data_IF_037204013350
#
_entry.id   IF_037204013350
#
_cell.length_a   1.000
_cell.length_b   1.000
_cell.length_c   1.000
_cell.angle_alpha   90.00
_cell.angle_beta   90.00
_cell.angle_gamma   90.00
#
_symmetry.space_group_name_H-M   'P 1'
#
loop_
_entity.id
_entity.type
_entity.pdbx_description
1 polymer ?
#
# COMPACT_ATOMS: atom_id res chain seq x y z
N UNK A 1 6.93 25.19 -5.39
CA UNK A 1 8.12 24.37 -6.03
C UNK A 1 7.68 23.19 -4.42
N UNK A 2 7.73 22.47 -4.70
CA UNK A 2 7.51 20.70 -4.16
C UNK A 2 8.16 19.80 -4.88
N UNK A 3 9.32 19.77 -5.29
CA UNK A 3 10.23 18.78 -5.86
C UNK A 3 11.02 18.58 -5.18
N UNK A 4 10.64 16.65 -4.64
CA UNK A 4 11.59 15.96 -3.59
C UNK A 4 11.96 15.96 -2.95
N UNK A 5 11.08 15.63 -2.05
CA UNK A 5 11.28 14.93 -0.92
C UNK A 5 12.05 13.94 -1.21
N UNK A 6 13.36 13.68 -0.39
CA UNK A 6 14.63 13.04 -0.49
C UNK A 6 13.81 11.42 -0.65
N UNK A 7 14.22 11.06 -1.66
CA UNK A 7 13.55 9.27 -1.48
C UNK A 7 13.63 8.31 -0.54
N UNK A 8 14.37 8.75 0.56
CA UNK A 8 14.72 7.99 1.94
C UNK A 8 13.03 8.47 2.50
N UNK A 9 12.76 9.36 2.78
CA UNK A 9 11.42 10.64 3.27
C UNK A 9 10.36 9.62 2.97
N UNK A 10 10.37 9.34 1.28
CA UNK A 10 9.14 8.66 0.59
C UNK A 10 9.15 7.15 0.97
N UNK A 11 10.10 6.57 1.00
CA UNK A 11 10.53 4.87 1.54
C UNK A 11 9.98 4.84 2.97
N UNK A 12 10.52 5.95 4.08
CA UNK A 12 9.81 6.34 5.50
C UNK A 12 8.66 6.14 5.54
N UNK A 13 7.81 7.19 4.67
CA UNK A 13 6.27 6.84 4.56
C UNK A 13 6.05 6.25 4.33
N UNK A 14 6.00 5.14 2.87
CA UNK A 14 5.45 4.32 2.58
C UNK A 14 5.41 2.94 3.89
N UNK A 15 6.59 2.87 4.51
CA UNK A 15 6.54 2.10 5.24
C UNK A 15 5.75 2.13 6.27
N UNK A 16 5.93 3.69 6.78
CA UNK A 16 4.65 4.06 7.82
C UNK A 16 3.64 3.61 8.25
N UNK A 17 3.46 3.80 6.62
CA UNK A 17 1.82 3.92 6.34
C UNK A 17 1.25 2.47 6.17
N UNK A 18 2.11 1.37 5.95
CA UNK A 18 1.93 0.42 5.86
C UNK A 18 1.84 -1.03 7.12
N UNK A 19 2.54 -0.27 8.05
CA UNK A 19 2.73 -0.29 9.33
C UNK A 19 1.44 0.41 10.32
N UNK A 20 1.11 1.64 10.26
CA UNK A 20 -0.12 2.11 10.31
C UNK A 20 -0.92 1.56 9.94
N UNK A 21 -1.11 0.50 8.83
CA UNK A 21 -2.55 0.20 8.18
C UNK A 21 -2.73 -1.17 9.04
N UNK A 22 -1.25 -2.05 9.17
CA UNK A 22 -1.67 -3.25 10.13
C UNK A 22 -1.86 -2.63 11.45
N UNK A 23 -1.73 -1.94 12.14
CA UNK A 23 -2.30 -1.02 13.15
C UNK A 23 -3.96 -1.21 13.36
N UNK A 24 -4.34 -0.36 12.29
CA UNK A 24 -5.50 -0.07 12.08
C UNK A 24 -6.71 -1.58 11.71
N UNK A 25 -5.62 -2.82 11.38
CA UNK A 25 -6.85 -3.87 10.80
C UNK A 25 -6.77 -4.62 12.48
N UNK A 26 -5.47 -4.46 13.55
CA UNK A 26 -5.88 -5.04 14.70
C UNK A 26 -6.66 -3.79 15.40
N UNK A 27 -6.91 -3.09 15.25
CA UNK A 27 -8.16 -2.19 15.72
C UNK A 27 -9.14 -2.25 15.10
N UNK A 28 -9.72 -3.30 14.40
CA UNK A 28 -10.54 -3.36 13.30
C UNK A 28 -11.23 -2.41 12.62
N UNK A 29 -10.35 -0.83 12.01
CA UNK A 29 -10.47 -0.34 11.26
C UNK A 29 -10.45 -0.82 9.46
N UNK A 30 -10.92 -1.47 9.01
CA UNK A 30 -10.13 -2.02 7.54
C UNK A 30 -10.79 -0.61 6.82
N UNK A 31 -11.19 0.10 6.44
CA UNK A 31 -11.15 1.69 5.79
C UNK A 31 -10.20 2.45 5.60
N UNK A 32 -9.91 2.56 7.04
CA UNK A 32 -8.39 3.40 6.88
C UNK A 32 -7.28 2.79 7.23
N UNK A 33 -7.51 1.29 7.16
CA UNK A 33 -6.37 0.66 6.76
C UNK A 33 -6.24 0.58 5.68
N UNK A 34 -6.92 0.61 4.65
CA UNK A 34 -7.29 0.50 3.36
C UNK A 34 -6.65 2.12 2.60
N UNK A 35 -6.60 2.99 3.38
CA UNK A 35 -6.54 4.60 2.86
C UNK A 35 -4.93 4.62 3.23
N UNK A 36 -4.67 3.55 4.15
CA UNK A 36 -3.43 3.63 4.35
C UNK A 36 -2.46 3.22 3.26
N UNK A 37 -3.02 1.74 3.17
CA UNK A 37 -2.19 0.72 2.32
C UNK A 37 -2.56 2.12 0.69
N UNK A 38 -2.90 2.55 -0.09
CA UNK A 38 -3.48 3.00 -0.94
C UNK A 38 -2.27 4.56 -0.98
N UNK A 39 -2.41 4.87 0.05
CA UNK A 39 -1.17 6.43 0.50
C UNK A 39 0.40 5.98 0.18
N UNK A 40 0.32 4.42 0.91
CA UNK A 40 1.54 4.02 0.62
C UNK A 40 2.24 3.26 -1.05
N UNK A 41 1.32 2.62 -1.62
CA UNK A 41 1.08 2.81 -2.49
C UNK A 41 1.54 3.62 -4.37
N UNK A 42 0.92 4.93 -3.59
CA UNK A 42 1.63 6.23 -4.43
C UNK A 42 2.89 6.76 -4.25
N UNK A 43 3.59 6.12 -2.94
CA UNK A 43 4.74 6.82 -2.38
C UNK A 43 6.33 5.34 -2.58
N UNK A 44 5.21 4.00 -3.79
CA UNK A 44 6.71 3.56 -4.06
C UNK A 44 7.19 3.22 -5.59
N UNK A 45 8.19 3.55 -5.14
CA UNK A 45 9.08 3.53 -6.41
C UNK A 45 9.85 1.85 -6.80
N UNK A 46 9.79 1.77 -8.35
CA UNK A 46 10.22 0.43 -8.70
C UNK A 46 11.51 -0.70 -7.78
N UNK A 47 12.01 -0.17 -7.65
CA UNK A 47 13.35 -0.65 -6.64
C UNK A 47 12.50 -1.54 -5.01
N UNK A 48 11.55 -0.45 -4.85
CA UNK A 48 11.45 -0.95 -3.12
C UNK A 48 9.54 -1.54 -3.45
N UNK A 49 9.28 -1.73 -4.42
CA UNK A 49 7.72 -2.73 -5.05
C UNK A 49 7.84 -3.71 -3.92
N UNK A 50 9.54 -4.72 -3.88
CA UNK A 50 9.36 -5.67 -3.58
C UNK A 50 9.53 -6.03 -1.96
N UNK A 51 10.17 -5.12 -1.29
CA UNK A 51 9.78 -4.64 -0.01
C UNK A 51 8.86 -4.39 0.89
N UNK A 52 8.23 -3.57 0.22
CA UNK A 52 6.56 -2.55 1.23
C UNK A 52 5.43 -3.47 0.07
N UNK A 53 5.75 -4.19 -0.66
CA UNK A 53 4.61 -5.19 -1.85
C UNK A 53 4.37 -6.09 -0.56
N UNK A 54 5.22 -6.73 -0.04
CA UNK A 54 5.49 -7.87 1.19
C UNK A 54 4.38 -7.38 2.01
N UNK A 55 4.99 -6.06 2.79
CA UNK A 55 3.75 -5.73 3.98
C UNK A 55 2.49 -5.59 3.33
N UNK A 56 2.43 -4.95 2.65
CA UNK A 56 1.08 -4.72 1.79
C UNK A 56 0.60 -5.95 1.87
N UNK A 57 1.18 -6.95 0.93
CA UNK A 57 0.30 -8.28 1.08
C UNK A 57 -0.32 -8.59 2.08
N UNK A 58 0.41 -9.10 3.51
CA UNK A 58 0.38 -8.85 4.87
C UNK A 58 -1.01 -8.44 5.28
N UNK A 59 -0.87 -6.96 4.81
CA UNK A 59 -1.98 -6.39 5.92
C UNK A 59 -3.58 -6.83 5.11
N UNK A 60 -3.16 -6.63 3.77
CA UNK A 60 -4.18 -7.14 2.76
C UNK A 60 -4.92 -8.56 3.18
N UNK A 61 -3.79 -9.86 3.66
CA UNK A 61 -4.24 -10.97 3.86
C UNK A 61 -4.94 -10.58 5.78
N UNK A 62 -5.12 -10.17 6.38
CA UNK A 62 -5.48 -9.79 7.51
C UNK A 62 -7.07 -9.28 7.47
N UNK A 63 -6.88 -8.47 6.08
CA UNK A 63 -7.87 -7.97 6.12
C UNK A 63 -9.07 -8.54 4.61
N UNK A 64 -8.85 -9.81 4.74
CA UNK A 64 -9.58 -10.67 4.20
C UNK A 64 -11.00 -10.91 5.12
N UNK A 65 -10.99 -10.48 6.37
CA UNK A 65 -11.93 -10.65 6.88
C UNK A 65 -12.87 -9.51 6.91
N UNK A 66 -12.84 -8.86 5.86
CA UNK A 66 -13.87 -7.62 5.36
C UNK A 66 -13.33 -7.47 4.29
N UNK A 67 -13.25 -8.49 3.24
CA UNK A 67 -13.67 -8.65 1.68
C UNK A 67 -14.92 -8.50 0.91
N UNK A 68 -16.08 -8.41 1.71
CA UNK A 68 -17.49 -7.71 1.30
C UNK A 68 -17.46 -6.14 1.52
N UNK A 69 -16.13 -5.65 2.21
CA UNK A 69 -16.47 -4.36 1.85
C UNK A 69 -15.78 -3.43 0.62
N UNK A 70 -16.33 -2.62 0.12
CA UNK A 70 -15.89 -1.83 -0.97
C UNK A 70 -14.31 -1.47 -1.14
N UNK A 71 -13.94 -1.00 -0.12
CA UNK A 71 -12.55 -0.50 0.16
C UNK A 71 -11.79 -1.50 0.26
N UNK A 72 -12.30 -2.63 0.84
CA UNK A 72 -10.92 -4.07 0.52
C UNK A 72 -10.75 -4.10 -1.25
N UNK A 73 -11.90 -4.27 -1.88
CA UNK A 73 -12.15 -4.36 -3.32
C UNK A 73 -11.33 -3.44 -4.12
N UNK A 74 -11.43 -2.20 -4.20
CA UNK A 74 -10.91 -0.82 -4.55
C UNK A 74 -9.62 -0.93 -4.29
N UNK A 75 -8.47 -1.48 -3.09
CA UNK A 75 -7.97 -1.91 -2.78
C UNK A 75 -6.99 -3.04 -3.58
N UNK A 76 -7.82 -4.30 -3.93
CA UNK A 76 -7.17 -5.42 -4.55
C UNK A 76 -6.98 -4.74 -6.13
N UNK A 77 -7.91 -4.37 -6.42
CA UNK A 77 -8.02 -3.44 -7.87
C UNK A 77 -6.76 -2.17 -8.12
N UNK A 78 -6.44 -1.86 -6.90
CA UNK A 78 -5.51 -0.81 -7.17
C UNK A 78 -4.19 -1.32 -7.26
N UNK A 79 -3.98 -2.49 -6.24
CA UNK A 79 -2.73 -3.60 -6.34
C UNK A 79 -2.69 -4.19 -7.97
N UNK A 80 -3.71 -4.80 -8.44
CA UNK A 80 -3.46 -5.12 -9.52
C UNK A 80 -3.14 -4.39 -10.95
N UNK A 81 -3.48 -3.40 -10.87
CA UNK A 81 -3.26 -1.86 -11.79
C UNK A 81 -1.58 -1.98 -11.36
N UNK A 82 -1.45 -1.30 -10.29
CA UNK A 82 -0.46 -0.70 -10.27
C UNK A 82 1.03 -2.38 -10.86
N UNK A 83 0.72 -3.22 -10.21
CA UNK A 83 1.57 -4.68 -11.09
C UNK A 83 1.55 -4.67 -12.31
N UNK A 84 0.40 -4.12 -12.67
CA UNK A 84 0.63 -4.48 -14.50
C UNK A 84 1.61 -2.86 -14.78
N UNK A 85 0.84 -1.89 -14.38
CA UNK A 85 2.07 -0.27 -14.40
C UNK A 85 3.30 -0.73 -14.25
N UNK A 86 3.89 -1.57 -13.46
CA UNK A 86 5.39 -1.53 -12.78
C UNK A 86 5.90 -2.94 -14.17
N UNK A 87 5.24 -3.59 -14.06
CA UNK A 87 5.47 -4.89 -15.42
C UNK A 87 5.76 -4.29 -16.36
N UNK A 88 4.60 -3.25 -17.06
CA UNK A 88 4.97 -2.65 -17.82
C UNK A 88 6.05 -1.82 -18.29
N UNK A 89 6.66 -0.43 -17.12
CA UNK A 89 7.84 0.21 -17.11
C UNK A 89 9.38 -0.69 -16.88
N UNK A 90 9.30 -1.71 -16.54
CA UNK A 90 10.07 -2.74 -16.48
C UNK A 90 10.86 -3.62 -17.84
N UNK A 91 9.87 -3.05 -18.68
CA UNK A 91 9.98 -3.86 -19.94
C UNK A 91 10.87 -3.33 -21.23
#
# INVERSE_FOLDING_TARGET
MLDELPAESVKQRSVYLADAAAACVLDKLPEQACRFLEDALDGIGEYWYATTLDRIKVVRQDLRKWDSLPEVRALDERLYDWHTTVNSLSG
#
